data_IF_952268786405
#
_entry.id   IF_952268786405
#
_cell.length_a   1.000
_cell.length_b   1.000
_cell.length_c   1.000
_cell.angle_alpha   90.00
_cell.angle_beta   90.00
_cell.angle_gamma   90.00
#
_symmetry.space_group_name_H-M   'P 1'
#
loop_
_entity.id
_entity.type
_entity.pdbx_description
1 polymer ?
#
# COMPACT_ATOMS: atom_id res chain seq x y z
N UNK A 1 -33.03 -1.81 3.86
CA UNK A 1 -32.87 -1.62 5.46
C UNK A 1 -32.50 -0.08 6.04
N UNK A 2 -33.54 0.48 6.29
CA UNK A 2 -33.49 2.18 6.46
C UNK A 2 -33.14 2.28 7.77
N UNK A 3 -32.11 2.21 8.11
CA UNK A 3 -31.34 2.28 9.66
C UNK A 3 -31.59 3.98 10.28
N UNK A 4 -32.09 3.89 11.21
CA UNK A 4 -32.52 4.90 11.67
C UNK A 4 -31.41 5.71 12.42
N UNK A 5 -30.93 6.96 11.82
CA UNK A 5 -29.94 7.75 12.17
C UNK A 5 -29.73 8.52 13.30
N UNK A 6 -30.65 8.55 13.70
CA UNK A 6 -30.30 9.37 15.52
C UNK A 6 -30.09 7.96 15.99
N UNK A 7 -30.52 6.71 16.03
CA UNK A 7 -30.63 6.17 16.96
C UNK A 7 -29.00 5.51 16.89
N UNK A 8 -28.73 5.76 15.46
CA UNK A 8 -27.41 4.49 14.94
C UNK A 8 -26.08 5.87 15.80
N UNK A 9 -26.31 7.24 15.88
CA UNK A 9 -24.95 7.69 16.60
C UNK A 9 -24.62 7.13 18.02
N UNK A 10 -24.52 6.76 18.58
CA UNK A 10 -24.08 6.76 19.65
C UNK A 10 -23.01 5.77 20.02
N UNK A 11 -21.97 6.53 21.26
CA UNK A 11 -21.05 6.02 21.38
C UNK A 11 -20.48 5.17 21.18
N UNK A 12 -21.49 3.93 22.27
CA UNK A 12 -21.05 2.10 22.04
C UNK A 12 -21.10 2.50 20.52
N UNK A 13 -21.49 2.37 19.37
CA UNK A 13 -21.65 2.21 17.82
C UNK A 13 -19.88 2.84 17.45
N UNK A 14 -19.69 3.82 17.95
CA UNK A 14 -18.85 4.67 17.51
C UNK A 14 -17.78 3.60 18.42
N UNK A 15 -17.53 3.20 19.52
CA UNK A 15 -16.37 2.13 20.23
C UNK A 15 -16.74 1.09 19.21
N UNK A 16 -17.53 0.64 18.89
CA UNK A 16 -17.55 -0.81 18.31
C UNK A 16 -17.21 -0.87 16.78
N UNK A 17 -17.52 0.43 16.58
CA UNK A 17 -17.28 1.23 15.18
C UNK A 17 -15.54 1.04 15.25
N UNK A 18 -14.88 1.88 15.82
CA UNK A 18 -13.53 2.27 15.77
C UNK A 18 -12.50 0.74 15.98
N UNK A 19 -12.72 -0.16 16.83
CA UNK A 19 -12.36 -1.32 17.40
C UNK A 19 -12.65 -3.11 16.64
N UNK A 20 -13.32 -2.68 16.07
CA UNK A 20 -13.89 -3.50 15.33
C UNK A 20 -14.69 -3.25 13.67
N UNK A 21 -13.96 -2.72 13.02
CA UNK A 21 -13.78 -2.67 11.82
C UNK A 21 -12.49 -1.84 11.05
N UNK A 22 -12.49 -2.87 10.20
CA UNK A 22 -11.35 -2.42 9.33
C UNK A 22 -11.33 -1.52 8.35
N UNK A 23 -12.75 -0.86 7.98
CA UNK A 23 -12.55 -0.42 6.87
C UNK A 23 -12.55 1.08 7.46
N UNK A 24 -11.58 2.51 7.00
CA UNK A 24 -11.34 3.64 7.30
C UNK A 24 -12.54 4.73 7.24
N UNK A 25 -13.93 3.97 6.72
CA UNK A 25 -15.10 4.74 6.66
C UNK A 25 -16.21 4.10 6.90
N UNK A 26 -16.71 5.18 8.09
CA UNK A 26 -17.96 4.96 8.74
C UNK A 26 -19.50 4.46 8.09
N UNK A 27 -19.63 3.25 7.81
CA UNK A 27 -21.17 3.33 6.94
C UNK A 27 -21.87 2.85 8.57
N UNK A 28 -23.19 3.26 8.49
CA UNK A 28 -24.37 3.29 9.06
C UNK A 28 -24.83 1.64 8.87
N UNK A 29 -23.62 0.55 9.87
CA UNK A 29 -24.40 -0.54 10.13
C UNK A 29 -25.41 -1.29 9.92
N UNK A 30 -25.68 -1.74 9.34
CA UNK A 30 -27.35 -2.80 9.54
C UNK A 30 -26.87 -3.53 11.05
N UNK A 31 -27.67 -3.69 11.87
CA UNK A 31 -27.19 -4.35 13.06
C UNK A 31 -27.16 -6.02 13.25
N UNK A 32 -26.54 -6.04 12.11
CA UNK A 32 -26.89 -7.99 11.94
C UNK A 32 -25.73 -8.41 12.83
N UNK A 33 -26.28 -9.62 13.29
CA UNK A 33 -25.48 -10.39 14.33
C UNK A 33 -24.04 -10.74 13.89
N UNK A 34 -22.92 -9.92 14.04
CA UNK A 34 -21.68 -10.40 13.44
C UNK A 34 -21.46 -11.60 14.23
N UNK A 35 -21.02 -12.64 13.93
CA UNK A 35 -20.75 -14.10 14.39
C UNK A 35 -18.83 -14.03 14.19
N UNK A 36 -18.32 -14.30 15.24
CA UNK A 36 -16.80 -14.89 14.81
C UNK A 36 -16.70 -16.13 14.03
N UNK A 37 -15.37 -15.69 12.94
CA UNK A 37 -15.62 -17.10 12.11
C UNK A 37 -13.89 -17.49 12.77
N UNK A 38 -14.12 -18.11 14.18
CA UNK A 38 -12.36 -18.62 14.55
C UNK A 38 -12.43 -19.99 13.46
N UNK A 39 -12.70 -20.58 12.57
CA UNK A 39 -11.65 -21.76 12.21
C UNK A 39 -10.90 -21.00 11.08
N UNK A 40 -11.55 -20.05 10.23
CA UNK A 40 -11.11 -18.86 9.25
C UNK A 40 -10.12 -17.76 10.32
N UNK A 41 -9.89 -17.81 11.08
CA UNK A 41 -9.51 -16.83 11.75
C UNK A 41 -8.16 -17.49 12.59
N UNK A 42 -8.36 -18.51 12.63
CA UNK A 42 -7.17 -19.49 13.36
C UNK A 42 -6.07 -19.78 11.84
N UNK A 43 -6.80 -20.76 10.60
CA UNK A 43 -5.99 -20.48 9.76
C UNK A 43 -5.39 -19.61 9.15
N UNK A 44 -6.04 -18.23 9.11
CA UNK A 44 -5.24 -17.08 8.63
C UNK A 44 -4.55 -17.13 9.77
N UNK A 45 -4.64 -16.82 10.74
CA UNK A 45 -3.38 -16.57 11.70
C UNK A 45 -2.32 -17.27 11.87
N UNK A 46 -2.28 -18.74 11.51
CA UNK A 46 -0.91 -19.67 10.72
C UNK A 46 -0.27 -19.49 9.53
N UNK A 47 -0.77 -19.14 8.75
CA UNK A 47 -0.63 -18.08 7.52
C UNK A 47 0.49 -17.01 7.78
N UNK A 48 -0.42 -16.15 8.83
CA UNK A 48 0.33 -14.91 9.13
C UNK A 48 1.20 -15.21 9.52
N UNK A 49 1.64 -15.62 10.16
CA UNK A 49 2.88 -16.12 11.25
C UNK A 49 3.75 -16.55 10.12
N UNK A 50 3.48 -18.01 9.35
CA UNK A 50 4.26 -18.27 8.45
C UNK A 50 5.03 -16.99 7.22
N UNK A 51 4.02 -16.27 6.78
CA UNK A 51 4.57 -15.19 6.03
C UNK A 51 5.35 -14.39 6.81
N UNK A 52 5.09 -13.64 8.00
CA UNK A 52 5.88 -12.92 8.63
C UNK A 52 7.00 -13.26 8.30
N UNK A 53 7.15 -14.74 9.02
CA UNK A 53 8.51 -15.48 9.16
C UNK A 53 9.00 -15.38 7.64
N UNK A 54 8.68 -15.76 6.43
CA UNK A 54 9.01 -15.79 5.28
C UNK A 54 9.78 -14.20 5.00
N UNK A 55 8.82 -13.22 5.21
CA UNK A 55 9.11 -11.70 4.84
C UNK A 55 10.71 -11.62 5.79
N UNK A 56 10.82 -11.55 6.83
CA UNK A 56 11.90 -11.85 8.01
C UNK A 56 12.94 -12.66 7.29
N UNK A 57 12.65 -13.46 6.72
CA UNK A 57 13.96 -14.74 6.08
C UNK A 57 14.58 -13.60 4.46
N UNK A 58 13.57 -13.60 4.22
CA UNK A 58 14.21 -12.75 2.97
C UNK A 58 14.83 -11.50 2.91
N UNK A 59 14.42 -10.43 3.68
CA UNK A 59 14.79 -9.34 4.55
C UNK A 59 16.11 -9.61 4.82
N UNK A 60 16.24 -10.56 5.13
CA UNK A 60 17.91 -11.00 6.30
C UNK A 60 18.90 -11.73 5.59
N UNK A 61 18.07 -12.30 4.69
CA UNK A 61 19.14 -13.22 4.07
C UNK A 61 19.31 -12.51 2.34
N UNK A 62 18.55 -11.85 1.81
CA UNK A 62 18.86 -11.58 0.28
C UNK A 62 18.62 -10.30 0.25
N UNK A 63 18.05 -9.16 1.19
CA UNK A 63 18.29 -7.73 0.99
C UNK A 63 19.56 -7.22 1.67
N UNK A 64 19.43 -7.42 3.83
CA UNK A 64 20.42 -6.74 4.77
C UNK A 64 21.76 -7.64 3.93
N UNK A 65 22.18 -8.62 3.38
CA UNK A 65 23.78 -8.69 2.92
C UNK A 65 24.26 -7.59 1.26
N UNK A 66 23.48 -7.87 0.44
CA UNK A 66 23.52 -6.83 -0.76
C UNK A 66 23.90 -4.93 -0.65
N UNK A 67 22.72 -4.71 0.90
CA UNK A 67 22.36 -3.43 1.17
C UNK A 67 23.50 -3.23 1.87
N UNK A 68 24.52 -3.92 2.78
CA UNK A 68 26.00 -3.71 3.44
C UNK A 68 27.17 -3.87 2.30
N UNK A 69 27.32 -4.28 1.19
CA UNK A 69 27.83 -4.51 0.53
C UNK A 69 27.63 -3.10 -0.37
N UNK A 70 26.67 -2.47 -1.10
CA UNK A 70 26.44 -1.76 -1.56
C UNK A 70 26.57 -0.06 -0.72
N UNK A 71 26.64 -0.43 0.47
CA UNK A 71 27.30 0.71 1.38
C UNK A 71 28.83 0.80 1.04
N UNK A 72 29.39 -0.53 0.53
CA UNK A 72 31.58 -0.06 0.38
C UNK A 72 31.55 0.32 -0.97
N UNK A 73 31.01 -0.49 -1.74
CA UNK A 73 31.53 -0.49 -3.02
C UNK A 73 30.69 0.32 -3.86
N UNK A 74 30.35 1.55 -3.62
CA UNK A 74 29.85 2.85 -4.45
C UNK A 74 30.48 2.95 -5.58
N UNK A 75 31.65 3.05 -5.48
CA UNK A 75 32.27 3.67 -6.82
C UNK A 75 32.51 2.89 -8.30
N UNK A 76 32.08 1.49 -8.08
CA UNK A 76 31.71 0.98 -9.61
C UNK A 76 30.92 0.84 -9.89
N UNK A 77 30.53 1.28 -11.39
CA UNK A 77 29.20 1.79 -11.76
C UNK A 77 28.58 -0.02 -11.91
N UNK A 78 29.58 -1.24 -12.63
CA UNK A 78 29.19 -2.30 -13.11
C UNK A 78 28.95 -2.92 -11.98
N UNK A 79 29.35 -3.51 -10.94
CA UNK A 79 29.24 -3.64 -9.56
C UNK A 79 27.92 -3.58 -8.87
N UNK A 80 27.95 -2.07 -8.68
CA UNK A 80 26.10 -1.15 -8.39
C UNK A 80 25.47 -1.63 -9.02
N UNK A 81 25.28 -1.76 -10.29
CA UNK A 81 24.51 -1.91 -11.14
C UNK A 81 23.73 -3.59 -10.52
N UNK A 82 24.95 -4.39 -10.60
CA UNK A 82 24.41 -6.01 -10.69
C UNK A 82 24.24 -5.89 -8.71
N UNK A 83 24.71 -4.81 -7.84
CA UNK A 83 23.63 -4.70 -6.24
C UNK A 83 22.05 -4.81 -6.53
N UNK A 84 22.07 -3.48 -7.47
CA UNK A 84 20.91 -3.17 -7.80
C UNK A 84 20.15 -3.98 -8.35
N UNK A 85 20.29 -4.76 -9.44
CA UNK A 85 19.63 -5.95 -9.91
C UNK A 85 18.89 -7.37 -8.71
N UNK A 86 19.91 -7.60 -7.69
CA UNK A 86 19.83 -8.64 -6.95
C UNK A 86 19.03 -7.86 -5.70
N UNK A 87 18.92 -6.55 -5.39
CA UNK A 87 17.98 -5.92 -4.63
C UNK A 87 16.40 -6.15 -5.22
N UNK A 88 16.76 -5.61 -6.07
CA UNK A 88 15.12 -5.13 -6.79
C UNK A 88 14.33 -6.46 -7.04
N UNK A 89 15.06 -7.48 -7.14
CA UNK A 89 14.56 -9.10 -7.40
C UNK A 89 13.72 -9.69 -6.06
N UNK A 90 14.86 -9.02 -4.77
CA UNK A 90 14.76 -9.32 -3.61
C UNK A 90 13.32 -8.27 -2.55
N UNK A 91 13.81 -6.90 -3.23
CA UNK A 91 12.30 -6.00 -2.71
C UNK A 91 11.18 -6.43 -3.01
N UNK A 92 10.93 -6.77 -3.88
CA UNK A 92 9.38 -6.86 -5.02
C UNK A 92 8.64 -8.37 -4.59
N UNK A 93 10.06 -9.17 -4.31
CA UNK A 93 9.19 -10.22 -3.20
C UNK A 93 9.19 -9.90 -2.20
N UNK A 94 9.58 -9.20 -1.37
CA UNK A 94 9.29 -8.86 0.43
C UNK A 94 7.51 -8.02 -0.09
N UNK A 95 7.95 -7.38 -0.75
CA UNK A 95 6.28 -6.51 -1.30
C UNK A 95 5.38 -6.88 -1.46
N UNK A 96 5.81 -8.24 -2.45
CA UNK A 96 4.31 -8.92 -2.77
C UNK A 96 4.13 -9.94 -1.00
N UNK A 97 5.29 -10.49 -0.26
CA UNK A 97 4.49 -11.40 0.42
C UNK A 97 3.96 -10.39 1.77
N UNK A 98 4.79 -9.81 2.04
CA UNK A 98 4.37 -8.36 2.68
C UNK A 98 3.54 -7.62 2.88
N UNK A 99 2.89 -7.02 1.82
CA UNK A 99 2.43 -6.00 1.33
C UNK A 99 0.74 -6.82 0.80
N UNK A 100 0.92 -7.62 -0.17
CA UNK A 100 -0.22 -8.71 -0.95
C UNK A 100 -0.68 -9.65 0.23
N UNK A 101 0.19 -10.64 0.29
CA UNK A 101 -0.17 -11.37 0.94
C UNK A 101 -0.23 -11.58 2.85
N UNK A 102 0.66 -10.96 3.17
CA UNK A 102 0.23 -10.69 4.97
C UNK A 102 -0.62 -9.51 4.85
N UNK A 103 -0.07 -8.59 4.64
CA UNK A 103 -1.65 -7.37 4.63
C UNK A 103 -2.95 -7.83 4.13
N UNK A 104 -3.34 -7.74 3.27
CA UNK A 104 -4.40 -8.21 2.21
C UNK A 104 -4.88 -9.26 2.45
N UNK A 105 -3.90 -10.35 2.00
CA UNK A 105 -5.07 -11.50 1.82
C UNK A 105 -5.17 -12.41 3.05
N UNK A 106 -4.25 -11.68 4.51
CA UNK A 106 -4.25 -12.84 5.74
C UNK A 106 -4.98 -12.30 6.90
N UNK A 107 -3.51 -10.53 7.19
CA UNK A 107 -3.77 -9.86 8.31
C UNK A 107 -5.46 -9.58 8.28
N UNK A 108 -6.12 -8.50 7.18
CA UNK A 108 -6.93 -7.80 7.24
C UNK A 108 -8.51 -8.84 7.25
N UNK A 109 -8.03 -10.16 6.51
CA UNK A 109 -9.21 -11.10 6.43
C UNK A 109 -9.62 -11.77 8.07
N UNK A 110 -8.10 -12.08 8.43
CA UNK A 110 -8.36 -12.48 9.75
C UNK A 110 -8.79 -11.53 10.85
N UNK A 111 -8.84 -10.08 10.66
CA UNK A 111 -9.42 -9.11 11.39
C UNK A 111 -10.98 -8.93 11.01
N UNK A 112 -11.38 -9.09 9.98
CA UNK A 112 -12.36 -9.12 9.44
C UNK A 112 -13.17 -10.59 10.21
N UNK A 113 -12.82 -11.45 10.23
CA UNK A 113 -13.05 -12.70 10.99
C UNK A 113 -13.12 -12.59 12.42
N UNK A 114 -12.67 -11.99 12.87
CA UNK A 114 -12.38 -11.94 14.00
C UNK A 114 -13.84 -10.68 14.21
N UNK A 115 -13.74 -9.76 13.55
CA UNK A 115 -15.24 -8.97 13.97
C UNK A 115 -16.22 -9.77 13.06
N UNK A 116 -16.65 -10.75 12.79
CA UNK A 116 -17.86 -10.93 11.99
C UNK A 116 -17.87 -9.75 10.34
N UNK A 117 -16.73 -9.38 9.70
CA UNK A 117 -17.13 -8.63 8.75
C UNK A 117 -16.84 -8.88 7.41
N UNK A 118 -17.61 -8.03 6.35
CA UNK A 118 -16.73 -8.73 4.93
C UNK A 118 -15.52 -8.53 4.47
N UNK A 119 -14.87 -9.61 3.87
CA UNK A 119 -13.70 -9.60 3.75
C UNK A 119 -12.58 -9.47 2.27
N UNK A 120 -13.68 -8.07 1.65
CA UNK A 120 -12.99 -7.53 0.28
C UNK A 120 -11.71 -6.41 0.84
N UNK A 121 -10.74 -6.40 0.93
CA UNK A 121 -9.78 -5.44 0.74
C UNK A 121 -9.00 -5.15 0.01
N UNK A 122 -8.82 -5.91 -1.36
CA UNK A 122 -8.00 -5.73 -2.20
C UNK A 122 -8.92 -6.68 -3.55
N UNK A 123 -8.89 -5.94 -4.54
CA UNK A 123 -9.29 -6.66 -5.88
C UNK A 123 -8.46 -7.17 -7.00
N UNK A 124 -8.57 -7.41 -8.33
CA UNK A 124 -7.74 -8.13 -8.98
C UNK A 124 -6.70 -7.11 -9.52
N UNK A 125 -6.04 -6.65 -8.94
CA UNK A 125 -5.37 -4.99 -9.41
C UNK A 125 -4.07 -5.94 -10.07
N UNK A 126 -3.44 -6.91 -9.95
CA UNK A 126 -2.01 -7.32 -10.83
C UNK A 126 -2.44 -7.41 -12.61
N UNK A 127 -3.40 -7.66 -12.45
CA UNK A 127 -4.25 -7.49 -13.51
C UNK A 127 -5.01 -6.01 -13.98
N UNK A 128 -3.99 -4.91 -13.96
CA UNK A 128 -4.80 -3.59 -13.90
C UNK A 128 -3.88 -3.13 -15.51
N UNK A 129 -4.52 -2.73 -16.22
CA UNK A 129 -4.27 -1.65 -17.60
C UNK A 129 -3.68 -0.92 -17.76
N UNK A 130 -3.97 -0.06 -16.18
CA UNK A 130 -3.13 1.52 -16.26
C UNK A 130 -2.81 1.41 -14.51
N UNK A 131 -1.80 2.47 -14.12
CA UNK A 131 -1.57 3.22 -12.73
C UNK A 131 -2.72 3.47 -12.17
N UNK A 132 -3.73 4.19 -12.82
CA UNK A 132 -4.88 4.77 -12.37
C UNK A 132 -6.04 3.30 -11.99
N UNK A 133 -6.27 2.35 -12.56
CA UNK A 133 -6.62 1.26 -12.30
C UNK A 133 -6.12 0.53 -11.04
N UNK A 134 -5.21 0.19 -11.20
CA UNK A 134 -4.33 -0.16 -10.09
C UNK A 134 -4.44 0.08 -8.78
N UNK A 135 -4.67 1.52 -8.68
CA UNK A 135 -4.85 2.43 -6.93
C UNK A 135 -6.48 2.41 -6.61
N UNK A 136 -7.08 1.64 -7.75
CA UNK A 136 -8.34 1.41 -7.61
C UNK A 136 -8.54 0.21 -6.82
N UNK A 137 -7.66 -1.00 -6.49
CA UNK A 137 -7.72 -2.42 -7.03
C UNK A 137 -7.43 -2.41 -5.67
N UNK A 138 -5.59 -2.34 -5.10
CA UNK A 138 -4.97 -2.43 -4.75
C UNK A 138 -5.63 -2.31 -2.92
N UNK A 139 -5.75 -1.42 -2.86
CA UNK A 139 -6.28 -0.68 -1.46
C UNK A 139 -7.39 -0.16 -0.94
N UNK A 140 -8.34 -0.80 -1.10
CA UNK A 140 -9.88 -0.26 -1.38
C UNK A 140 -10.37 0.37 0.16
N UNK A 141 -9.73 0.29 1.45
CA UNK A 141 -10.28 0.74 2.18
C UNK A 141 -9.40 2.25 1.93
N UNK A 142 -7.98 2.33 1.76
CA UNK A 142 -7.24 3.90 1.66
C UNK A 142 -7.92 4.28 0.32
N UNK A 143 -7.97 3.87 -0.76
CA UNK A 143 -8.81 4.23 -2.08
C UNK A 143 -10.03 5.29 -1.94
N UNK A 144 -10.76 4.10 -0.99
CA UNK A 144 -12.27 4.89 -0.69
C UNK A 144 -12.37 6.37 0.28
N UNK A 145 -11.44 5.99 1.54
CA UNK A 145 -11.13 7.16 2.46
C UNK A 145 -10.33 8.36 1.84
N UNK A 146 -9.73 8.21 1.17
CA UNK A 146 -8.88 9.47 0.29
C UNK A 146 -10.44 9.98 -0.67
N UNK A 147 -10.37 9.33 -1.73
CA UNK A 147 -11.72 9.54 -2.45
C UNK A 147 -13.27 10.34 -1.78
N UNK A 148 -13.64 9.64 -0.76
CA UNK A 148 -14.90 9.99 -0.35
C UNK A 148 -14.18 11.86 1.02
N UNK A 149 -13.59 11.44 1.79
CA UNK A 149 -12.82 12.69 2.27
C UNK A 149 -11.95 13.77 1.86
N UNK A 150 -11.24 13.70 0.81
CA UNK A 150 -10.31 14.35 -0.13
C UNK A 150 -10.89 15.10 -1.38
N UNK A 151 -11.42 13.80 -2.06
CA UNK A 151 -10.99 13.81 -3.63
C UNK A 151 -12.79 14.46 -3.68
N UNK A 152 -13.71 14.11 -3.88
CA UNK A 152 -15.37 14.27 -3.94
C UNK A 152 -15.41 15.67 -3.01
N UNK A 153 -14.97 15.89 -1.42
CA UNK A 153 -15.01 17.47 -1.54
C UNK A 153 -14.77 18.59 -2.16
N UNK A 154 -13.28 18.13 -2.71
CA UNK A 154 -12.67 19.54 -3.29
C UNK A 154 -13.36 20.08 -4.75
N UNK A 155 -13.62 18.83 -5.54
CA UNK A 155 -14.24 18.43 -6.59
C UNK A 155 -15.93 18.97 -5.92
N UNK A 156 -16.70 19.40 -4.95
CA UNK A 156 -17.52 19.91 -4.66
C UNK A 156 -17.71 21.11 -4.38
N UNK A 157 -16.47 21.20 -3.78
CA UNK A 157 -16.11 23.11 -3.53
C UNK A 157 -15.90 23.31 -5.09
N UNK A 158 -16.18 23.32 -6.02
CA UNK A 158 -15.18 23.41 -7.26
C UNK A 158 -14.22 23.51 -8.19
N UNK A 159 -13.05 22.76 -6.76
CA UNK A 159 -12.13 22.65 -7.71
C UNK A 159 -11.54 21.41 -8.80
N UNK A 160 -10.67 21.59 -9.63
CA UNK A 160 -10.56 20.84 -11.13
C UNK A 160 -10.20 19.05 -10.39
N UNK A 161 -10.47 18.54 -11.16
CA UNK A 161 -9.91 17.30 -10.75
C UNK A 161 -8.60 16.61 -11.03
N UNK A 162 -8.02 17.73 -11.49
CA UNK A 162 -6.12 17.79 -11.40
C UNK A 162 -5.72 18.08 -10.18
N UNK A 163 -6.22 19.46 -9.84
CA UNK A 163 -5.80 20.04 -8.67
C UNK A 163 -6.21 18.63 -7.50
N UNK A 164 -8.18 18.08 -7.97
CA UNK A 164 -7.92 17.30 -6.36
C UNK A 164 -7.09 16.17 -6.45
N UNK A 165 -6.84 15.50 -7.50
CA UNK A 165 -5.83 14.80 -7.42
C UNK A 165 -4.74 14.72 -6.96
N UNK A 166 -4.16 16.13 -7.11
CA UNK A 166 -2.49 16.69 -6.13
C UNK A 166 -2.49 16.37 -5.25
N UNK A 167 -3.73 16.89 -4.57
CA UNK A 167 -3.89 17.25 -3.17
C UNK A 167 -3.98 15.95 -2.41
N UNK A 168 -4.96 14.98 -3.74
CA UNK A 168 -5.08 13.64 -2.75
C UNK A 168 -3.92 12.71 -3.25
N UNK A 169 -2.65 13.01 -3.78
CA UNK A 169 -1.38 12.64 -3.79
C UNK A 169 -0.40 13.05 -2.39
N UNK A 170 -0.67 14.06 -2.35
CA UNK A 170 0.04 14.93 -1.91
C UNK A 170 -0.12 14.50 -0.36
N UNK A 171 -1.39 14.72 0.41
CA UNK A 171 -1.84 13.80 1.71
C UNK A 171 -1.72 12.36 1.74
N UNK A 172 -1.61 11.72 0.64
CA UNK A 172 -0.68 9.99 0.00
C UNK A 172 0.60 10.46 0.65
N UNK A 173 1.42 10.96 -0.11
CA UNK A 173 2.57 11.30 0.35
C UNK A 173 3.24 11.54 1.81
N UNK A 174 2.44 12.80 2.85
CA UNK A 174 2.77 13.19 3.79
C UNK A 174 3.07 11.75 4.58
N UNK A 175 1.60 10.79 4.25
CA UNK A 175 1.24 9.85 5.61
C UNK A 175 2.45 8.49 5.18
N UNK A 176 2.95 8.45 3.44
CA UNK A 176 3.73 7.37 3.36
C UNK A 176 5.30 8.00 4.27
N UNK A 177 5.65 9.34 4.23
CA UNK A 177 6.66 9.57 4.73
C UNK A 177 6.43 9.76 5.84
N UNK A 178 5.48 9.76 6.83
CA UNK A 178 5.42 9.28 8.12
C UNK A 178 5.71 7.99 8.62
N UNK A 179 5.55 7.24 7.87
CA UNK A 179 5.18 5.79 8.02
C UNK A 179 6.41 5.17 7.31
N UNK A 180 7.14 5.59 6.56
CA UNK A 180 8.14 4.94 6.24
C UNK A 180 9.67 5.75 6.82
N UNK A 181 9.22 6.73 7.60
CA UNK A 181 10.55 7.50 7.97
C UNK A 181 10.72 6.79 9.63
N UNK A 182 9.27 7.65 10.76
CA UNK A 182 9.21 7.58 11.88
C UNK A 182 9.31 6.60 12.53
N UNK A 183 9.85 4.94 12.34
CA UNK A 183 10.05 4.10 12.74
C UNK A 183 11.18 4.26 12.90
N UNK A 184 12.30 4.29 11.80
CA UNK A 184 13.58 4.46 11.87
C UNK A 184 14.55 6.01 12.39
N UNK A 185 13.20 6.91 12.97
CA UNK A 185 13.95 8.40 13.52
C UNK A 185 14.56 9.17 11.84
N UNK A 186 14.42 8.53 10.74
CA UNK A 186 14.64 9.57 9.67
C UNK A 186 13.44 10.22 9.51
N UNK A 187 13.91 11.26 8.57
CA UNK A 187 13.35 12.03 7.80
C UNK A 187 14.30 12.53 6.58
N UNK A 188 13.81 12.24 5.27
CA UNK A 188 14.19 12.28 4.20
C UNK A 188 13.69 13.06 3.09
N UNK A 189 12.08 13.48 3.15
CA UNK A 189 11.28 13.11 1.97
C UNK A 189 11.37 12.62 0.90
N UNK A 190 11.99 11.53 0.99
CA UNK A 190 11.86 10.90 -0.60
C UNK A 190 10.74 9.98 -0.59
N UNK A 191 10.02 9.50 0.45
CA UNK A 191 8.82 8.80 -0.08
C UNK A 191 7.34 9.75 -0.35
N UNK A 192 8.09 11.02 0.02
CA UNK A 192 6.69 12.37 -0.29
C UNK A 192 6.68 12.36 -1.95
N UNK A 193 8.18 12.50 -2.10
CA UNK A 193 8.03 12.69 -3.77
C UNK A 193 8.14 11.40 -4.82
N UNK A 194 8.71 10.12 -3.66
CA UNK A 194 8.32 9.24 -4.95
C UNK A 194 6.69 9.23 -5.06
N UNK A 195 5.92 9.42 -3.83
CA UNK A 195 4.17 9.14 -4.05
C UNK A 195 4.24 10.19 -5.20
N UNK A 196 4.34 11.92 -5.45
CA UNK A 196 3.98 12.72 -6.14
C UNK A 196 4.71 12.32 -7.79
N UNK A 197 5.75 11.43 -7.69
CA UNK A 197 6.12 11.25 -9.11
C UNK A 197 5.36 10.09 -9.96
N UNK A 198 4.21 9.44 -8.68
CA UNK A 198 3.30 8.64 -9.49
C UNK A 198 2.22 9.18 -10.36
N UNK A 199 2.39 10.71 -9.93
CA UNK A 199 1.16 11.80 -10.77
C UNK A 199 1.54 11.68 -12.10
N UNK A 200 2.88 11.99 -12.87
CA UNK A 200 2.95 11.92 -14.29
C UNK A 200 3.84 10.92 -14.41
N UNK A 201 4.00 9.49 -13.82
CA UNK A 201 3.78 7.80 -14.01
C UNK A 201 2.34 7.60 -14.59
N UNK A 202 1.93 8.05 -13.79
CA UNK A 202 0.24 7.67 -14.00
C UNK A 202 -0.33 8.21 -15.87
N UNK A 203 -0.15 9.18 -15.55
CA UNK A 203 -0.32 9.93 -17.22
C UNK A 203 0.31 9.29 -18.26
N UNK A 204 1.51 9.07 -18.05
CA UNK A 204 2.60 8.38 -19.21
C UNK A 204 1.94 6.84 -19.30
N UNK A 205 1.53 5.83 -18.23
CA UNK A 205 0.89 4.77 -18.72
C UNK A 205 -0.37 4.79 -19.07
N UNK A 206 -1.07 5.87 -18.58
CA UNK A 206 -2.12 6.37 -19.76
C UNK A 206 -2.32 6.20 -21.12
N UNK A 207 -0.83 6.76 -21.69
CA UNK A 207 -0.69 7.08 -22.93
C UNK A 207 -0.01 5.71 -23.75
N UNK A 208 0.93 4.90 -22.62
CA UNK A 208 1.53 4.15 -23.30
C UNK A 208 0.40 3.06 -23.68
N UNK A 209 -0.66 2.86 -22.54
CA UNK A 209 -1.72 1.85 -22.79
C UNK A 209 -3.29 2.18 -23.96
N UNK A 210 -3.17 3.78 -24.02
CA UNK A 210 -3.54 4.27 -25.33
C UNK A 210 -3.00 3.90 -27.24
N UNK A 211 -1.35 4.29 -26.86
CA UNK A 211 -0.83 3.97 -27.99
C UNK A 211 -0.65 2.58 -28.23
N UNK A 212 -0.28 1.75 -27.52
CA UNK A 212 0.06 0.47 -27.65
C UNK A 212 -0.59 -1.04 -26.84
N UNK A 213 -1.82 -0.49 -26.33
CA UNK A 213 -2.58 -1.28 -25.45
C UNK A 213 -2.52 -1.83 -24.06
N UNK A 214 -3.43 -2.59 -23.89
CA UNK A 214 -3.67 -2.73 -22.14
C UNK A 214 -2.19 -3.80 -21.66
N UNK A 215 -1.82 -4.94 -22.53
CA UNK A 215 -0.88 -5.88 -22.87
C UNK A 215 0.36 -4.83 -22.09
N UNK A 216 0.82 -4.03 -22.69
CA UNK A 216 1.83 -2.80 -22.73
C UNK A 216 1.46 -1.80 -20.99
N UNK A 217 0.33 -1.43 -21.17
CA UNK A 217 -0.05 -0.79 -19.84
C UNK A 217 0.23 -1.61 -18.67
N UNK A 218 0.06 -2.95 -18.93
CA UNK A 218 -0.37 -3.32 -17.40
C UNK A 218 1.66 -4.27 -17.23
N UNK A 219 2.36 -4.17 -18.76
CA UNK A 219 3.98 -4.39 -18.93
C UNK A 219 4.44 -3.05 -17.79
N UNK A 220 3.87 -2.09 -18.18
CA UNK A 220 4.50 -0.46 -17.73
C UNK A 220 4.53 -0.78 -16.14
N UNK A 221 3.14 -1.05 -15.52
CA UNK A 221 2.72 -1.13 -14.21
C UNK A 221 3.46 -2.08 -13.64
N UNK A 222 4.01 -3.08 -13.80
CA UNK A 222 5.08 -4.05 -13.38
C UNK A 222 6.35 -3.48 -13.10
N UNK A 223 6.85 -2.90 -14.22
CA UNK A 223 7.87 -2.01 -14.27
C UNK A 223 8.10 -0.91 -13.86
N UNK A 224 7.41 -0.33 -13.26
CA UNK A 224 7.10 0.79 -12.56
C UNK A 224 7.27 0.67 -10.85
N UNK A 225 6.39 -0.69 -10.75
CA UNK A 225 6.53 -1.22 -9.03
C UNK A 225 7.80 -1.89 -9.03
N UNK A 226 8.29 -2.38 -9.78
CA UNK A 226 9.59 -3.04 -9.59
C UNK A 226 10.83 -2.08 -9.53
N UNK A 227 10.78 -1.19 -10.24
CA UNK A 227 11.47 -0.31 -9.71
C UNK A 227 11.31 1.03 -8.24
N UNK A 228 9.99 1.25 -8.40
CA UNK A 228 9.14 1.97 -7.30
C UNK A 228 9.66 1.39 -5.62
N UNK A 229 9.41 0.16 -6.05
CA UNK A 229 10.08 -0.78 -4.22
C UNK A 229 11.27 -0.82 -4.04
N UNK A 230 12.05 -1.01 -5.28
CA UNK A 230 13.91 -1.27 -5.27
C UNK A 230 14.59 0.67 -4.30
N UNK A 231 13.67 1.16 -4.93
CA UNK A 231 14.25 2.48 -5.13
C UNK A 231 14.12 2.88 -3.29
N UNK A 232 12.81 2.57 -2.99
CA UNK A 232 12.00 3.28 -1.94
C UNK A 232 12.72 2.73 -0.68
N UNK A 233 13.39 1.02 -0.80
CA UNK A 233 14.51 0.10 0.29
C UNK A 233 15.50 0.61 -0.18
N UNK A 234 16.30 1.34 -0.88
CA UNK A 234 17.54 1.55 -1.16
C UNK A 234 17.65 3.04 -0.84
N UNK A 235 16.57 3.91 -0.52
CA UNK A 235 16.91 5.39 -0.14
C UNK A 235 16.83 5.05 1.54
N UNK A 236 15.53 4.57 1.67
CA UNK A 236 15.37 4.41 3.38
C UNK A 236 16.46 3.76 3.85
N UNK A 237 17.49 2.90 3.50
CA UNK A 237 18.63 2.51 3.99
C UNK A 237 19.89 3.27 3.58
N UNK A 238 20.21 4.01 2.68
CA UNK A 238 21.20 4.86 2.69
C UNK A 238 21.00 6.03 3.89
N UNK A 239 19.58 6.44 3.85
CA UNK A 239 19.93 7.67 4.56
C UNK A 239 19.61 7.11 6.44
N UNK A 240 19.58 6.08 6.97
CA UNK A 240 19.17 5.40 7.84
C UNK A 240 20.97 5.01 8.51
N UNK A 241 21.88 4.41 7.68
CA UNK A 241 23.08 4.47 8.11
C UNK A 241 23.96 5.30 7.71
N UNK A 242 24.66 5.89 9.64
CA UNK A 242 25.24 7.31 8.93
C UNK A 242 26.22 6.89 8.42
N UNK A 243 26.89 7.63 7.15
CA UNK A 243 28.00 8.32 6.55
C UNK A 243 28.91 8.26 7.73
N UNK A 244 29.95 6.94 8.22
CA UNK A 244 30.87 7.83 9.38
C UNK A 244 31.99 7.41 8.06
#
# INVERSE_FOLDING_TARGET
IIVNYKKSVNIRNMINYFIFTPPMQYEIFSTQKRMIQWKTFMKLLVQLMFLYFMTAFILLQFILPEMLILKNEINDNIVLLGIVFRIMLAANLVWMVSMYLNVYETYLPAYAALCGLPQTFCKDWWNSETLTVFWRRWNLPVHNCLKYNVALPLIRCGYSQSASNFIVFAVAGIIHEYLNTFPFGIYNGMAFVFTLLEIPAGYLNVCITKKFGNVYGNLFLWMYLIFTHCLAIISTFLFHVPHN
#
